data_IF_817633574364
#
_entry.id   IF_817633574364
#
_cell.length_a   1.000
_cell.length_b   1.000
_cell.length_c   1.000
_cell.angle_alpha   90.00
_cell.angle_beta   90.00
_cell.angle_gamma   90.00
#
_symmetry.space_group_name_H-M   'P 1'
#
loop_
_entity.id
_entity.type
_entity.pdbx_description
1 polymer ?
#
# COMPACT_ATOMS: atom_id res chain seq x y z
N UNK A 1 -0.20 -8.68 0.08
CA UNK A 1 -0.18 -7.39 -0.30
C UNK A 1 -1.53 -6.59 0.04
N UNK A 2 -1.72 -6.47 1.13
CA UNK A 2 -2.80 -5.00 1.70
C UNK A 2 -2.25 -3.56 1.44
N UNK A 3 -3.04 -2.88 1.39
CA UNK A 3 -3.04 -1.11 1.32
C UNK A 3 -4.18 -1.00 1.59
N UNK A 4 -4.25 0.13 2.39
CA UNK A 4 -5.10 1.29 3.53
C UNK A 4 -4.61 2.79 3.03
N UNK A 5 -5.78 3.73 2.35
CA UNK A 5 -5.00 4.71 2.72
C UNK A 5 -6.17 5.94 2.43
N UNK A 6 -5.85 7.34 2.91
CA UNK A 6 -7.13 8.14 2.36
C UNK A 6 -6.99 8.42 0.97
N UNK A 7 -8.03 8.12 0.40
CA UNK A 7 -8.18 8.76 -0.92
C UNK A 7 -9.72 9.86 -1.38
N UNK A 8 -9.05 9.37 -3.11
CA UNK A 8 -10.77 10.09 -3.52
C UNK A 8 -12.46 9.53 -3.11
N UNK A 9 -12.13 8.36 -2.55
CA UNK A 9 -13.30 7.68 -2.59
C UNK A 9 -13.47 7.94 -0.69
N UNK A 10 -12.92 8.44 0.27
CA UNK A 10 -13.10 8.11 1.41
C UNK A 10 -11.67 7.85 2.53
N UNK A 11 -12.08 7.74 3.49
CA UNK A 11 -11.20 8.09 4.84
C UNK A 11 -10.34 6.48 4.65
N UNK A 12 -9.57 6.49 5.19
CA UNK A 12 -8.18 5.16 5.04
C UNK A 12 -9.13 4.03 5.77
N UNK A 13 -10.45 4.38 6.65
CA UNK A 13 -11.03 3.36 7.04
C UNK A 13 -11.99 2.67 6.17
N UNK A 14 -12.19 3.43 5.23
CA UNK A 14 -13.74 2.99 4.23
C UNK A 14 -13.29 1.78 3.29
N UNK A 15 -14.17 1.16 2.67
CA UNK A 15 -13.84 -0.16 2.04
C UNK A 15 -13.14 0.12 0.90
N UNK A 16 -13.39 1.37 -0.25
CA UNK A 16 -13.19 2.23 -1.08
C UNK A 16 -12.02 2.43 -1.27
N UNK A 17 -11.03 2.92 0.13
CA UNK A 17 -9.70 2.85 0.25
C UNK A 17 -8.94 2.31 1.01
N UNK A 18 -9.13 0.55 0.36
CA UNK A 18 -8.64 -0.28 0.49
C UNK A 18 -8.04 -1.02 -0.40
N UNK A 19 -7.35 -2.48 -0.37
CA UNK A 19 -7.05 -2.75 -1.84
C UNK A 19 -5.98 -4.12 -1.54
N UNK A 20 -6.29 -5.13 -2.11
CA UNK A 20 -5.27 -6.50 -1.99
C UNK A 20 -4.77 -6.84 -3.11
N UNK A 21 -3.52 -7.34 -3.46
CA UNK A 21 -2.97 -7.87 -4.20
C UNK A 21 -2.42 -8.78 -3.89
N UNK A 22 -1.82 -9.47 -4.91
CA UNK A 22 -0.99 -11.02 -4.96
C UNK A 22 0.87 -10.70 -5.31
N UNK A 23 1.51 -11.20 -5.19
CA UNK A 23 2.97 -10.86 -5.57
C UNK A 23 2.81 -11.82 -6.88
N UNK A 24 3.36 -11.46 -7.97
CA UNK A 24 3.36 -12.43 -8.91
C UNK A 24 4.77 -13.70 -8.77
N UNK A 25 5.25 -14.40 -10.12
CA UNK A 25 6.42 -15.29 -10.20
C UNK A 25 7.97 -14.62 -9.57
N UNK A 26 7.78 -13.11 -10.16
CA UNK A 26 9.13 -12.45 -10.15
C UNK A 26 9.38 -11.28 -8.43
N UNK A 27 8.05 -11.81 -7.49
CA UNK A 27 8.09 -11.25 -6.48
C UNK A 27 7.48 -9.86 -6.58
N UNK A 28 6.87 -9.63 -7.70
CA UNK A 28 6.53 -8.10 -7.66
C UNK A 28 5.29 -8.29 -7.92
N UNK A 29 4.83 -6.57 -7.61
CA UNK A 29 3.14 -6.36 -7.49
C UNK A 29 2.65 -5.49 -7.81
N UNK A 30 1.32 -5.04 -8.20
CA UNK A 30 0.56 -3.96 -8.61
C UNK A 30 -0.75 -3.88 -8.09
N UNK A 31 -1.16 -3.01 -7.85
CA UNK A 31 -2.63 -2.72 -7.47
C UNK A 31 -2.51 -1.14 -8.10
N UNK A 32 -4.49 -0.95 -8.47
CA UNK A 32 -5.34 0.02 -9.33
C UNK A 32 -5.73 0.35 -7.65
N UNK A 33 -6.19 1.70 -7.01
CA UNK A 33 -7.21 2.22 -6.59
C UNK A 33 -7.01 3.64 -6.37
N UNK A 34 -8.20 4.07 -6.12
CA UNK A 34 -8.48 5.59 -5.72
C UNK A 34 -7.18 5.96 -5.50
N UNK A 35 -7.30 7.61 -6.35
CA UNK A 35 -6.43 8.41 -6.13
C UNK A 35 -5.93 8.57 -4.47
N UNK A 36 -4.63 8.06 -3.73
CA UNK A 36 -4.63 8.39 -2.85
C UNK A 36 -4.27 10.19 -2.35
N UNK A 37 -4.94 10.95 -1.19
CA UNK A 37 -4.74 11.74 -1.12
C UNK A 37 -4.34 12.27 0.69
N UNK A 38 -3.64 13.56 0.12
CA UNK A 38 -2.88 13.86 1.63
C UNK A 38 -3.82 14.12 2.73
N UNK A 39 -3.67 13.21 4.08
CA UNK A 39 -4.41 13.71 5.09
C UNK A 39 -3.11 13.45 6.08
N UNK A 40 -3.47 14.25 7.49
CA UNK A 40 -2.19 13.97 8.20
C UNK A 40 -1.46 14.07 7.71
N UNK A 41 -1.19 15.27 6.72
CA UNK A 41 0.72 15.02 6.49
C UNK A 41 0.62 14.76 4.90
N UNK A 42 1.81 14.27 4.69
CA UNK A 42 1.93 13.87 3.12
C UNK A 42 0.93 12.96 2.99
N UNK A 43 0.25 12.45 1.58
CA UNK A 43 0.14 11.30 1.36
C UNK A 43 0.64 10.02 1.21
N UNK A 44 0.31 9.28 1.81
CA UNK A 44 1.03 8.25 2.19
C UNK A 44 -0.07 6.30 2.19
N UNK A 45 0.63 5.51 2.14
CA UNK A 45 -0.43 4.10 2.22
C UNK A 45 0.40 3.30 3.69
N UNK A 46 -0.75 2.92 4.11
CA UNK A 46 -0.40 1.79 5.44
C UNK A 46 -0.37 0.02 4.74
N UNK A 47 0.63 -0.52 4.24
CA UNK A 47 0.83 -1.69 3.72
C UNK A 47 1.41 -2.64 4.43
N UNK A 48 0.95 -4.04 4.05
CA UNK A 48 0.99 -4.79 4.82
C UNK A 48 1.25 -6.36 3.65
N UNK A 49 2.78 -7.07 4.19
CA UNK A 49 3.09 -8.29 3.30
C UNK A 49 2.36 -9.22 4.05
N UNK A 50 2.01 -10.54 3.81
CA UNK A 50 1.20 -11.05 4.66
C UNK A 50 1.62 -12.84 4.01
N UNK A 51 1.89 -13.50 4.41
CA UNK A 51 2.21 -15.28 4.10
C UNK A 51 2.48 -16.25 5.11
N UNK A 52 2.64 -17.37 4.54
CA UNK A 52 3.04 -18.71 5.45
C UNK A 52 4.15 -18.65 5.37
N UNK A 53 5.39 -18.26 4.44
CA UNK A 53 6.65 -18.68 4.66
C UNK A 53 7.39 -17.61 5.11
N UNK A 54 7.15 -16.45 5.58
CA UNK A 54 7.75 -14.90 5.63
C UNK A 54 6.99 -14.14 6.84
N UNK A 55 7.60 -13.55 7.73
CA UNK A 55 6.80 -13.17 9.14
C UNK A 55 6.26 -11.56 7.72
N UNK A 56 5.42 -11.37 8.76
CA UNK A 56 4.67 -10.39 8.57
C UNK A 56 5.28 -8.89 8.62
N UNK A 57 5.43 -7.99 7.41
CA UNK A 57 5.80 -6.84 7.08
C UNK A 57 5.17 -5.46 7.10
N UNK A 58 4.91 -4.66 7.62
CA UNK A 58 4.61 -3.88 7.64
C UNK A 58 5.20 -2.38 7.06
N UNK A 59 4.70 -1.62 6.17
CA UNK A 59 5.07 -0.64 5.16
C UNK A 59 4.08 0.70 5.34
N UNK A 60 4.97 2.25 5.67
CA UNK A 60 4.11 3.58 5.52
C UNK A 60 5.06 4.52 4.61
N UNK A 61 4.81 3.54 2.90
CA UNK A 61 5.62 4.76 2.11
C UNK A 61 4.34 6.19 1.92
N UNK A 62 5.71 7.14 1.34
CA UNK A 62 4.97 8.38 1.00
C UNK A 62 4.90 8.72 0.04
N UNK A 63 3.55 9.65 -0.68
CA UNK A 63 4.34 9.87 -1.88
C UNK A 63 5.21 11.50 -1.98
N UNK A 64 6.04 11.39 -3.07
CA UNK A 64 7.05 12.38 -3.55
C UNK A 64 6.18 13.56 -3.49
N UNK A 65 4.79 13.53 -4.12
CA UNK A 65 4.20 14.99 -4.39
C UNK A 65 2.53 14.21 -4.35
N UNK A 66 1.75 15.35 -3.75
CA UNK A 66 0.28 15.08 -3.87
C UNK A 66 -0.16 14.92 -5.12
N UNK A 67 0.58 15.33 -6.54
CA UNK A 67 0.20 15.20 -7.44
C UNK A 67 0.28 13.59 -8.16
N UNK A 68 1.50 12.89 -7.59
CA UNK A 68 1.67 11.89 -8.07
C UNK A 68 0.52 11.06 -8.15
N UNK A 69 0.58 10.19 -9.41
CA UNK A 69 -0.29 8.77 -8.95
C UNK A 69 0.05 7.39 -9.13
N UNK A 70 0.92 7.26 -9.29
CA UNK A 70 1.79 6.19 -8.42
C UNK A 70 2.37 5.97 -6.96
N UNK A 71 2.16 5.02 -6.05
CA UNK A 71 3.44 5.24 -4.92
C UNK A 71 3.82 3.62 -4.91
N UNK A 72 5.19 3.80 -4.77
CA UNK A 72 5.99 2.66 -4.92
C UNK A 72 6.53 2.05 -3.43
N UNK A 73 6.59 0.88 -2.98
CA UNK A 73 6.51 0.20 -2.48
C UNK A 73 7.74 -0.89 -2.46
N UNK A 74 8.96 -1.06 -1.76
CA UNK A 74 9.63 -2.39 -1.31
C UNK A 74 9.47 -3.09 -0.27
N UNK A 75 9.77 -4.43 -0.09
CA UNK A 75 9.24 -5.02 0.95
C UNK A 75 10.53 -5.72 1.32
N UNK A 76 11.46 -5.69 2.55
CA UNK A 76 12.34 -6.72 2.50
C UNK A 76 12.05 -7.97 3.53
N UNK A 77 11.88 -9.28 2.89
CA UNK A 77 11.43 -10.27 3.69
C UNK A 77 12.19 -10.98 4.69
N UNK A 78 11.38 -11.24 5.51
CA UNK A 78 12.50 -12.29 6.76
C UNK A 78 11.59 -13.56 6.58
N UNK A 79 12.68 -14.53 6.47
CA UNK A 79 11.73 -16.23 6.80
C UNK A 79 11.38 -16.43 8.04
N UNK A 80 10.45 -16.94 8.14
CA UNK A 80 9.86 -17.58 9.45
C UNK A 80 10.59 -18.53 10.45
#
# INVERSE_FOLDING_TARGET
IQICAHTTEGHERDAHSHGATLTDANGEFRLEMPQIVPAFGQAHGHLAYDSEDFKTVFLRPVMASSSDTTLHADFVLLPL
#
